data_IF_888887854355
#
_entry.id   IF_888887854355
#
_cell.length_a   1.000
_cell.length_b   1.000
_cell.length_c   1.000
_cell.angle_alpha   90.00
_cell.angle_beta   90.00
_cell.angle_gamma   90.00
#
_symmetry.space_group_name_H-M   'P 1'
#
loop_
_entity.id
_entity.type
_entity.pdbx_description
1 polymer ?
#
# COMPACT_ATOMS: atom_id res chain seq x y z
N UNK A 1 -2.96 19.09 -11.79
CA UNK A 1 -2.09 18.46 -10.61
C UNK A 1 -1.71 16.83 -10.74
N UNK A 2 -0.48 16.28 -10.90
CA UNK A 2 -0.32 14.68 -10.97
C UNK A 2 -1.61 14.00 -9.71
N UNK A 3 -1.24 12.92 -9.70
CA UNK A 3 -2.14 12.02 -8.70
C UNK A 3 -1.35 11.50 -8.28
N UNK A 4 -1.19 10.78 -6.83
CA UNK A 4 -0.57 10.20 -5.98
C UNK A 4 -0.62 9.00 -6.34
N UNK A 5 -0.08 8.03 -7.16
CA UNK A 5 -0.51 6.92 -7.78
C UNK A 5 -0.09 5.50 -6.22
N UNK A 6 -1.29 4.89 -6.20
CA UNK A 6 -1.47 4.13 -4.96
C UNK A 6 -1.17 2.46 -5.56
N UNK A 7 -0.56 1.40 -5.10
CA UNK A 7 -0.49 0.40 -5.43
C UNK A 7 -0.62 -0.64 -4.16
N UNK A 8 -1.44 -2.07 -4.70
CA UNK A 8 -2.00 -2.42 -3.20
C UNK A 8 -1.06 -4.03 -3.86
N UNK A 9 -0.69 -4.26 -2.78
CA UNK A 9 0.08 -5.81 -2.26
C UNK A 9 -1.32 -6.83 -1.76
N UNK A 10 -1.77 -7.67 -2.34
CA UNK A 10 -2.76 -8.43 -2.10
C UNK A 10 -4.22 -8.25 -2.76
N UNK A 11 -4.67 -9.27 -3.06
CA UNK A 11 -6.51 -9.32 -3.55
C UNK A 11 -7.05 -9.41 -2.91
N UNK A 12 -7.11 -9.67 -1.80
CA UNK A 12 -8.53 -10.06 -1.04
C UNK A 12 -9.68 -8.96 -0.62
N UNK A 13 -10.28 -9.32 0.64
CA UNK A 13 -11.49 -8.44 0.34
C UNK A 13 -10.90 -7.11 0.95
N UNK A 14 -9.67 -6.87 1.92
CA UNK A 14 -9.44 -5.24 2.38
C UNK A 14 -9.37 -4.92 1.00
N UNK A 15 -8.35 -5.39 0.39
CA UNK A 15 -8.05 -4.82 -1.00
C UNK A 15 -8.74 -3.86 -1.82
N UNK A 16 -10.19 -4.82 -2.04
CA UNK A 16 -10.87 -3.99 -2.19
C UNK A 16 -11.68 -3.02 -1.57
N UNK A 17 -12.12 -2.91 -0.23
CA UNK A 17 -12.30 -1.93 0.39
C UNK A 17 -11.37 -0.80 -0.15
N UNK A 18 -9.67 -1.33 -0.02
CA UNK A 18 -9.03 0.05 -0.19
C UNK A 18 -9.18 0.63 -1.82
N UNK A 19 -9.04 -0.17 -2.62
CA UNK A 19 -9.44 0.04 -3.92
C UNK A 19 -10.69 1.26 -4.13
N UNK A 20 -12.00 0.55 -3.66
CA UNK A 20 -12.69 1.91 -3.59
C UNK A 20 -12.83 2.75 -2.92
N UNK A 21 -12.07 2.81 -1.97
CA UNK A 21 -11.98 4.20 -1.41
C UNK A 21 -10.66 4.89 -1.88
N UNK A 22 -9.83 4.45 -2.24
CA UNK A 22 -9.09 5.27 -3.68
C UNK A 22 -9.50 6.06 -4.82
N UNK A 23 -10.56 5.23 -5.10
CA UNK A 23 -11.56 5.60 -6.39
C UNK A 23 -12.05 6.98 -5.86
N UNK A 24 -12.62 6.89 -4.69
CA UNK A 24 -13.55 8.23 -4.04
C UNK A 24 -12.37 9.31 -3.47
N UNK A 25 -11.47 9.03 -3.50
CA UNK A 25 -10.33 10.53 -2.74
C UNK A 25 -9.70 11.55 -4.40
N UNK A 26 -9.85 12.80 -3.59
CA UNK A 26 -9.05 13.56 -4.19
C UNK A 26 -7.55 13.71 -4.12
N UNK A 27 -6.91 13.67 -5.58
CA UNK A 27 -5.87 13.62 -6.19
C UNK A 27 -4.87 12.06 -5.79
N UNK A 28 -5.85 10.90 -5.38
CA UNK A 28 -4.85 9.71 -5.37
C UNK A 28 -5.59 8.79 -6.57
N UNK A 29 -4.92 8.49 -6.90
CA UNK A 29 -5.13 7.16 -8.19
C UNK A 29 -5.23 5.80 -7.73
N UNK A 30 -6.01 4.92 -7.99
CA UNK A 30 -5.95 3.62 -7.73
C UNK A 30 -5.46 2.94 -8.63
N UNK A 31 -3.96 2.97 -8.58
CA UNK A 31 -2.88 2.63 -9.81
C UNK A 31 -2.88 1.67 -9.92
N UNK A 32 -2.26 0.06 -9.31
CA UNK A 32 -1.71 -1.02 -9.56
C UNK A 32 -2.05 -2.05 -8.61
N UNK A 33 -2.40 -2.95 -8.99
CA UNK A 33 -2.49 -4.27 -7.92
C UNK A 33 -1.85 -5.88 -8.04
N UNK A 34 -1.03 -5.92 -7.35
CA UNK A 34 -0.08 -7.03 -7.27
C UNK A 34 -0.70 -8.05 -6.58
N UNK A 35 -0.52 -9.50 -7.27
CA UNK A 35 -1.20 -10.49 -6.71
C UNK A 35 0.49 -11.90 -7.02
N UNK A 36 0.11 -13.04 -6.41
CA UNK A 36 1.24 -13.80 -6.85
C UNK A 36 0.67 -14.46 -8.07
N UNK A 37 -0.56 -14.35 -8.18
CA UNK A 37 -1.14 -14.88 -9.69
C UNK A 37 -1.72 -13.54 -10.32
N UNK A 38 -1.09 -13.68 -11.72
CA UNK A 38 -1.19 -12.86 -12.75
C UNK A 38 -2.86 -12.61 -13.10
N UNK A 39 -3.58 -13.75 -12.85
CA UNK A 39 -5.05 -13.53 -13.40
C UNK A 39 -5.96 -13.17 -12.44
N UNK A 40 -5.36 -13.53 -11.17
CA UNK A 40 -6.51 -12.73 -10.14
C UNK A 40 -6.15 -10.96 -9.87
N UNK A 41 -4.83 -10.97 -10.27
CA UNK A 41 -4.69 -9.16 -10.34
C UNK A 41 -5.28 -8.90 -11.53
N UNK A 42 -5.12 -9.22 -12.72
CA UNK A 42 -5.90 -8.81 -14.03
C UNK A 42 -7.30 -8.82 -13.64
N UNK A 43 -8.30 -9.54 -13.17
CA UNK A 43 -9.65 -9.99 -12.75
C UNK A 43 -10.02 -8.08 -11.76
N UNK A 44 -8.93 -8.83 -10.89
CA UNK A 44 -9.02 -7.49 -9.77
C UNK A 44 -8.97 -5.95 -10.32
N UNK A 45 -8.27 -5.83 -10.86
CA UNK A 45 -8.02 -4.16 -11.71
C UNK A 45 -8.95 -4.23 -12.89
N UNK A 46 -9.56 -5.00 -13.21
CA UNK A 46 -10.82 -5.39 -14.75
C UNK A 46 -11.75 -4.35 -13.65
N UNK A 47 -12.27 -5.07 -12.38
CA UNK A 47 -13.29 -5.11 -11.67
C UNK A 47 -13.16 -4.11 -10.71
N UNK A 48 -12.06 -3.75 -10.59
CA UNK A 48 -12.17 -2.03 -8.91
C UNK A 48 -11.53 -1.05 -9.92
N UNK A 49 -11.06 -1.18 -11.34
CA UNK A 49 -10.82 0.27 -11.79
C UNK A 49 -9.17 0.56 -11.63
N UNK A 50 -8.98 -0.53 -10.98
CA UNK A 50 -7.29 -0.54 -11.40
C UNK A 50 -6.44 0.10 -12.72
N UNK A 51 -5.73 0.47 -13.02
CA UNK A 51 -4.98 0.77 -14.16
C UNK A 51 -3.45 -0.28 -14.33
N UNK A 52 -3.36 -0.66 -13.56
CA UNK A 52 -2.22 -2.01 -13.52
C UNK A 52 -2.47 -3.36 -13.19
N UNK A 53 -2.30 -4.23 -13.54
CA UNK A 53 -2.13 -5.64 -12.84
C UNK A 53 -0.76 -6.36 -12.64
N UNK A 54 0.08 -6.78 -11.80
CA UNK A 54 1.40 -7.19 -11.51
C UNK A 54 0.82 -8.79 -10.78
N UNK A 55 1.67 -9.74 -11.14
CA UNK A 55 1.89 -11.30 -11.15
C UNK A 55 2.75 -11.36 -9.86
N UNK A 56 3.34 -10.27 -9.57
CA UNK A 56 4.04 -10.49 -8.74
C UNK A 56 4.70 -9.00 -8.19
N UNK A 57 4.80 -9.11 -6.43
CA UNK A 57 5.21 -8.17 -5.86
C UNK A 57 6.38 -7.06 -6.63
N UNK A 58 7.17 -7.45 -6.85
CA UNK A 58 8.84 -7.75 -6.98
C UNK A 58 8.32 -6.36 -8.54
N UNK A 59 7.13 -7.05 -9.49
CA UNK A 59 7.54 -6.52 -10.59
C UNK A 59 6.74 -5.03 -10.30
N UNK A 60 5.78 -4.55 -9.27
CA UNK A 60 5.13 -3.47 -9.15
C UNK A 60 5.53 -3.11 -8.58
N UNK A 61 6.69 -3.72 -7.88
CA UNK A 61 7.95 -2.70 -6.65
C UNK A 61 8.50 -1.57 -7.85
N UNK A 62 8.82 -2.29 -9.36
CA UNK A 62 10.00 -1.84 -10.05
C UNK A 62 9.41 -1.33 -10.94
N UNK A 63 7.94 -0.63 -10.69
CA UNK A 63 7.48 0.48 -11.48
C UNK A 63 7.45 2.03 -11.01
N UNK A 64 8.33 2.92 -11.65
CA UNK A 64 8.86 3.96 -11.34
C UNK A 64 7.03 5.17 -11.09
N UNK A 65 6.19 4.75 -12.00
CA UNK A 65 5.01 5.94 -11.57
C UNK A 65 4.45 5.12 -10.16
N UNK A 66 4.71 4.42 -9.60
CA UNK A 66 3.93 4.30 -8.18
C UNK A 66 4.76 4.74 -7.32
N UNK A 67 4.43 5.56 -6.48
CA UNK A 67 4.44 6.47 -5.47
C UNK A 67 4.22 5.99 -3.62
N UNK A 68 3.29 5.16 -3.47
CA UNK A 68 2.76 4.77 -2.22
C UNK A 68 2.22 3.28 -2.69
N UNK A 69 2.79 2.48 -1.68
CA UNK A 69 1.63 0.71 -1.39
C UNK A 69 1.29 0.47 -0.33
N UNK A 70 0.04 -0.36 -0.25
CA UNK A 70 -0.82 -0.30 0.72
C UNK A 70 -1.04 -2.03 0.75
N UNK A 71 -0.25 -2.96 1.68
CA UNK A 71 -0.08 -4.01 1.65
C UNK A 71 -1.64 -4.48 2.65
N UNK A 72 -2.15 -5.00 1.77
CA UNK A 72 -3.51 -5.88 2.47
C UNK A 72 -3.11 -7.35 2.19
N UNK A 73 -2.33 -7.90 2.41
CA UNK A 73 -1.95 -9.17 2.74
C UNK A 73 -1.98 -9.74 4.20
N UNK A 74 -2.29 -11.18 4.92
CA UNK A 74 -2.62 -11.25 6.31
C UNK A 74 -1.64 -10.85 6.70
N UNK A 75 -1.61 -10.34 8.09
CA UNK A 75 -0.75 -9.79 8.73
C UNK A 75 0.25 -10.32 9.13
N UNK A 76 0.48 -12.15 9.11
CA UNK A 76 1.65 -12.73 9.47
C UNK A 76 2.51 -12.42 8.63
N UNK A 77 2.33 -11.77 7.35
CA UNK A 77 2.98 -11.25 6.24
C UNK A 77 3.40 -10.01 6.05
N UNK A 78 3.19 -9.13 7.28
CA UNK A 78 2.98 -7.52 6.64
C UNK A 78 5.05 -7.13 7.02
N UNK A 79 5.66 -8.01 7.80
CA UNK A 79 7.01 -7.52 8.25
C UNK A 79 7.47 -8.15 6.98
N UNK A 80 7.17 -9.10 6.61
CA UNK A 80 8.27 -9.38 4.96
C UNK A 80 7.61 -8.18 3.80
N UNK A 81 6.51 -8.04 3.55
CA UNK A 81 5.89 -7.72 2.27
C UNK A 81 6.47 -6.13 2.73
N UNK A 82 6.13 -5.44 4.10
CA UNK A 82 6.61 -4.05 4.42
C UNK A 82 7.82 -4.24 4.11
N UNK A 83 9.38 -4.63 4.17
CA UNK A 83 10.58 -4.63 3.76
C UNK A 83 10.98 -4.68 2.79
N UNK A 84 9.91 -5.61 1.88
CA UNK A 84 10.64 -5.40 0.35
C UNK A 84 10.22 -4.07 -0.09
N UNK A 85 9.25 -3.57 0.29
CA UNK A 85 8.70 -2.35 -0.30
C UNK A 85 9.90 -1.45 -0.29
N UNK A 86 10.35 -1.55 1.25
CA UNK A 86 11.28 -0.26 1.71
C UNK A 86 12.51 -0.88 0.76
N UNK A 87 12.95 -1.77 0.56
CA UNK A 87 13.91 -2.04 -0.38
C UNK A 87 14.16 -1.46 -1.32
N UNK A 88 12.59 -1.42 -2.46
CA UNK A 88 12.42 -0.74 -3.20
C UNK A 88 12.08 1.17 -2.97
N UNK A 89 12.43 1.16 -1.97
CA UNK A 89 12.17 2.54 -1.70
C UNK A 89 10.98 3.29 -1.41
N UNK A 90 9.93 2.36 -1.84
CA UNK A 90 8.28 2.43 -1.71
C UNK A 90 7.95 2.97 -0.22
N UNK A 91 7.27 4.04 -0.42
CA UNK A 91 6.27 4.58 1.11
C UNK A 91 5.20 3.66 1.32
N UNK A 92 5.16 2.92 2.21
CA UNK A 92 4.17 2.20 2.44
C UNK A 92 3.26 2.46 4.05
N UNK A 93 1.78 1.63 3.36
CA UNK A 93 0.76 1.81 4.13
C UNK A 93 0.32 0.63 4.89
N UNK A 94 0.67 0.37 5.78
CA UNK A 94 0.19 -1.59 6.39
C UNK A 94 -1.17 -1.69 7.04
N UNK A 95 -1.56 -2.41 6.49
CA UNK A 95 -3.16 -2.61 7.21
C UNK A 95 -3.53 -2.71 8.32
N UNK A 96 -3.91 -2.85 9.62
CA UNK A 96 -3.67 -3.45 10.63
C UNK A 96 -4.32 -4.84 11.00
N UNK A 97 -3.89 -5.54 12.07
CA UNK A 97 -2.47 -4.90 12.95
C UNK A 97 -1.19 -5.00 11.91
N UNK A 98 -0.99 -3.76 12.33
CA UNK A 98 0.66 -3.29 11.93
C UNK A 98 1.94 -4.41 11.51
N UNK A 99 2.01 -5.72 12.74
CA UNK A 99 2.78 -6.66 12.68
C UNK A 99 2.10 -7.60 13.86
N UNK A 100 2.67 -8.59 13.72
CA UNK A 100 2.78 -9.89 14.65
C UNK A 100 2.62 -9.33 16.14
N UNK A 101 3.62 -9.13 16.44
CA UNK A 101 4.02 -8.16 17.58
C UNK A 101 5.02 -6.63 18.18
N UNK A 102 5.06 -6.44 19.00
CA UNK A 102 5.80 -5.26 19.32
C UNK A 102 7.24 -5.31 18.71
N UNK A 103 7.61 -6.43 18.49
CA UNK A 103 9.21 -6.82 18.42
C UNK A 103 9.33 -7.07 16.67
N UNK A 104 8.11 -6.90 16.37
CA UNK A 104 8.19 -6.64 15.02
C UNK A 104 8.08 -5.75 14.00
N UNK A 105 7.00 -4.75 15.22
CA UNK A 105 6.56 -3.54 14.62
C UNK A 105 7.81 -2.76 14.93
N UNK A 106 9.04 -2.81 15.91
CA UNK A 106 9.93 -2.17 16.05
C UNK A 106 10.84 -2.21 15.27
N UNK A 107 11.10 -3.54 14.68
CA UNK A 107 12.22 -3.76 13.62
C UNK A 107 11.58 -3.26 12.46
N UNK A 108 10.24 -3.55 11.85
CA UNK A 108 10.00 -2.58 11.15
C UNK A 108 9.85 -1.15 10.48
N UNK A 109 9.68 -0.50 12.19
CA UNK A 109 10.31 0.82 11.73
C UNK A 109 11.35 0.91 12.00
N UNK A 110 12.27 0.19 12.40
CA UNK A 110 13.99 0.88 12.66
C UNK A 110 14.43 0.39 11.18
N UNK A 111 14.12 -0.55 10.26
CA UNK A 111 14.35 -0.67 8.97
C UNK A 111 14.07 0.13 8.30
N UNK A 112 12.61 1.04 8.27
CA UNK A 112 12.31 2.13 7.46
C UNK A 112 13.03 3.22 7.73
N UNK A 113 13.33 3.79 9.19
CA UNK A 113 14.20 4.78 9.29
C UNK A 113 15.39 4.73 9.24
N UNK A 114 16.36 3.33 8.68
CA UNK A 114 17.44 2.86 8.20
C UNK A 114 17.12 3.55 6.74
N UNK A 115 16.52 3.43 5.95
CA UNK A 115 16.62 3.21 4.48
C UNK A 115 16.17 4.84 4.41
N UNK A 116 15.52 5.13 4.96
CA UNK A 116 14.86 6.73 4.74
C UNK A 116 13.65 6.84 4.28
N UNK A 117 12.41 5.29 4.23
CA UNK A 117 11.25 5.38 3.90
C UNK A 117 10.09 5.71 4.69
N UNK A 118 9.12 6.08 4.72
CA UNK A 118 8.06 6.56 5.05
C UNK A 118 7.00 4.87 5.34
N UNK A 119 6.82 4.71 6.61
CA UNK A 119 5.58 4.15 6.97
C UNK A 119 4.61 3.92 8.02
N UNK A 120 3.57 3.75 7.75
CA UNK A 120 2.15 4.30 8.83
C UNK A 120 1.47 2.86 8.45
N UNK A 121 0.34 2.94 10.23
CA UNK A 121 -0.37 2.15 9.84
C UNK A 121 -1.57 2.35 9.47
N UNK A 122 -2.55 1.76 8.36
CA UNK A 122 -3.87 2.58 7.37
C UNK A 122 -5.03 2.68 8.04
N UNK A 123 -5.37 2.73 8.92
CA UNK A 123 -6.58 2.65 9.72
C UNK A 123 -7.52 3.58 9.54
N UNK A 124 -6.90 4.82 9.50
CA UNK A 124 -7.54 6.45 9.29
C UNK A 124 -7.80 6.51 8.17
N UNK A 125 -7.07 6.20 7.21
CA UNK A 125 -7.50 6.47 5.62
C UNK A 125 -8.49 5.34 4.85
N UNK A 126 -9.04 4.13 6.14
CA UNK A 126 -9.88 3.45 5.42
C UNK A 126 -11.52 4.50 5.80
N UNK A 127 -11.28 4.97 6.77
CA UNK A 127 -12.37 5.72 7.30
C UNK A 127 -12.77 7.42 7.18
N UNK A 128 -11.79 7.63 6.97
CA UNK A 128 -12.06 9.25 6.21
C UNK A 128 -11.39 9.53 5.10
N UNK A 129 -11.49 8.83 3.79
CA UNK A 129 -11.53 8.69 2.90
C UNK A 129 -11.51 10.31 2.24
N UNK A 130 -12.55 11.50 2.65
CA UNK A 130 -12.47 12.71 2.18
C UNK A 130 -10.89 13.44 3.22
N UNK A 131 -10.53 13.21 3.88
CA UNK A 131 -9.85 13.63 4.51
C UNK A 131 -8.74 13.02 4.67
N UNK A 132 -8.48 11.66 4.28
CA UNK A 132 -7.12 11.07 4.48
C UNK A 132 -6.34 11.71 4.20
N UNK A 133 -5.53 11.97 2.67
CA UNK A 133 -4.71 12.37 2.15
C UNK A 133 -3.84 13.50 2.82
N UNK A 134 -4.94 14.38 3.36
CA UNK A 134 -4.12 15.55 4.52
C UNK A 134 -3.93 15.08 5.37
N UNK A 135 -4.37 14.30 6.36
CA UNK A 135 -3.52 13.48 7.34
C UNK A 135 -2.35 12.54 7.16
N UNK A 136 -2.44 11.62 6.09
CA UNK A 136 -0.95 11.47 5.57
C UNK A 136 -0.10 12.08 5.42
N UNK A 137 -0.49 13.13 4.67
CA UNK A 137 0.94 14.40 4.63
C UNK A 137 1.24 14.99 5.63
N UNK A 138 0.12 15.03 7.01
CA UNK A 138 0.29 15.75 7.64
C UNK A 138 1.70 14.93 8.51
N UNK A 139 1.01 13.50 8.57
CA UNK A 139 2.22 12.65 9.37
C UNK A 139 3.44 12.57 8.60
N UNK A 140 3.47 13.01 7.17
CA UNK A 140 4.80 12.50 6.79
C UNK A 140 5.83 14.08 6.99
N UNK A 141 5.02 15.57 7.40
CA UNK A 141 5.80 16.38 7.92
C UNK A 141 6.08 16.23 9.33
N UNK A 142 5.63 15.77 9.97
CA UNK A 142 6.49 15.93 11.42
C UNK A 142 6.69 14.57 12.21
#
# INVERSE_FOLDING_TARGET
MAKMRVGIIGAGRIAVVMAETLRKMRGVEAYAIASRSLEKAQAFAFEHGMTKAYGSYEEMLQDKKLDLVYIATPHTLHLTHAKLCIDYGKPVLVEKPFCVNAAQAQELLDYAKEKGVFITEAIWVRYLPTVSYTHLRAHETT
#
